data_IF_520024884600
#
_entry.id   IF_520024884600
#
_cell.length_a   1.000
_cell.length_b   1.000
_cell.length_c   1.000
_cell.angle_alpha   90.00
_cell.angle_beta   90.00
_cell.angle_gamma   90.00
#
_symmetry.space_group_name_H-M   'P 1'
#
loop_
_entity.id
_entity.type
_entity.pdbx_description
1 polymer ?
#
# COMPACT_ATOMS: atom_id res chain seq x y z
N UNK A 1 32.09 75.64 -20.64
CA UNK A 1 31.44 75.11 -20.18
C UNK A 1 31.52 73.51 -19.57
N UNK A 2 32.12 73.37 -18.25
CA UNK A 2 33.29 74.27 -17.77
C UNK A 2 32.37 74.34 -16.04
N UNK A 3 31.21 74.34 -15.94
CA UNK A 3 29.98 74.32 -14.75
C UNK A 3 30.19 72.96 -14.12
N UNK A 4 29.91 72.00 -14.62
CA UNK A 4 29.98 70.44 -14.63
C UNK A 4 31.42 70.07 -14.23
N UNK A 5 32.06 70.33 -14.75
CA UNK A 5 33.37 69.86 -14.37
C UNK A 5 33.87 70.44 -12.64
N UNK A 6 33.30 71.33 -12.36
CA UNK A 6 33.47 72.14 -10.73
C UNK A 6 32.56 70.97 -9.79
N UNK A 7 31.64 70.48 -9.46
CA UNK A 7 31.33 69.59 -8.45
C UNK A 7 31.72 68.09 -8.49
N UNK A 8 32.69 67.16 -9.36
CA UNK A 8 32.93 66.32 -9.42
C UNK A 8 34.33 66.11 -8.88
N UNK A 9 35.17 67.27 -8.67
CA UNK A 9 36.44 67.24 -8.49
C UNK A 9 36.80 67.36 -6.60
N UNK A 10 35.42 67.57 -5.58
CA UNK A 10 35.99 68.13 -4.82
C UNK A 10 35.25 66.78 -3.58
N UNK A 11 35.63 65.80 -3.79
CA UNK A 11 35.74 64.80 -2.43
C UNK A 11 36.13 63.60 -3.14
N UNK A 12 37.16 63.79 -3.45
CA UNK A 12 38.63 62.96 -3.80
C UNK A 12 39.82 62.55 -2.47
N UNK A 13 39.44 62.25 -1.40
CA UNK A 13 39.95 63.13 -0.32
C UNK A 13 40.04 62.04 0.82
N UNK A 14 40.42 60.55 0.46
CA UNK A 14 41.61 59.56 0.86
C UNK A 14 41.68 58.53 0.42
N UNK A 15 43.48 58.39 -0.40
CA UNK A 15 44.17 57.35 -0.61
C UNK A 15 43.81 56.37 0.09
N UNK A 16 43.57 54.57 -0.82
CA UNK A 16 44.39 54.02 -0.75
C UNK A 16 44.57 52.98 -2.25
N UNK A 17 45.93 52.39 -2.14
CA UNK A 17 46.05 52.04 -3.70
C UNK A 17 45.06 51.41 -4.96
N UNK A 18 44.99 51.22 -5.80
CA UNK A 18 44.41 50.05 -6.60
C UNK A 18 45.62 48.79 -5.94
N UNK A 19 43.90 48.13 -5.64
CA UNK A 19 44.86 46.38 -5.39
C UNK A 19 43.89 46.03 -6.55
N UNK A 20 44.55 45.49 -7.82
CA UNK A 20 44.13 44.43 -8.49
C UNK A 20 43.55 43.25 -8.17
N UNK A 21 42.59 43.30 -8.39
CA UNK A 21 41.23 42.36 -8.08
C UNK A 21 41.36 41.66 -9.48
N UNK A 22 42.12 40.26 -9.15
CA UNK A 22 41.55 39.03 -10.27
C UNK A 22 40.31 39.16 -10.48
N UNK A 23 39.94 38.31 -11.10
CA UNK A 23 38.45 37.90 -11.88
C UNK A 23 38.47 36.87 -10.63
N UNK A 24 37.96 36.91 -9.22
CA UNK A 24 37.59 35.42 -8.38
C UNK A 24 36.41 35.56 -9.56
N UNK A 25 36.01 34.08 -9.74
CA UNK A 25 34.74 32.84 -10.17
C UNK A 25 34.18 33.03 -8.92
N UNK A 26 32.63 33.80 -8.98
CA UNK A 26 32.52 33.39 -7.77
C UNK A 26 32.33 32.01 -6.82
N UNK A 27 31.81 32.31 -6.15
CA UNK A 27 31.93 30.43 -5.70
C UNK A 27 30.53 30.24 -5.77
N UNK A 28 29.46 30.57 -6.80
CA UNK A 28 28.37 29.98 -7.49
C UNK A 28 28.44 29.69 -8.71
N UNK A 29 29.55 30.19 -9.74
CA UNK A 29 29.23 29.56 -11.20
C UNK A 29 29.73 28.32 -11.23
N UNK A 30 29.23 27.47 -10.24
CA UNK A 30 29.69 26.01 -10.55
C UNK A 30 28.18 25.12 -10.84
N UNK A 31 28.38 24.74 -12.04
CA UNK A 31 27.00 23.60 -12.13
C UNK A 31 26.92 22.54 -11.14
N UNK A 32 26.66 22.56 -10.22
CA UNK A 32 26.42 21.46 -9.23
C UNK A 32 26.10 21.80 -7.65
N UNK A 33 25.91 20.91 -6.63
CA UNK A 33 25.53 20.91 -5.41
C UNK A 33 26.87 21.55 -4.35
N UNK A 34 27.11 21.94 -3.75
CA UNK A 34 28.65 22.59 -2.88
C UNK A 34 28.97 21.30 -2.22
N UNK A 35 29.85 20.47 -1.64
CA UNK A 35 30.00 19.39 -1.15
C UNK A 35 30.34 19.57 0.13
N UNK A 36 30.56 21.13 0.54
CA UNK A 36 30.66 21.63 1.80
C UNK A 36 29.41 22.08 2.84
N UNK A 37 29.76 21.35 4.08
CA UNK A 37 27.79 21.02 4.45
C UNK A 37 26.89 20.32 4.00
N UNK A 38 27.25 19.59 2.65
CA UNK A 38 26.23 18.59 2.19
C UNK A 38 25.84 17.43 3.05
N UNK A 39 24.59 17.29 3.47
CA UNK A 39 24.51 15.99 4.28
C UNK A 39 23.83 15.02 3.09
N UNK A 40 24.15 13.74 3.52
CA UNK A 40 23.49 12.39 2.72
C UNK A 40 21.89 12.05 2.30
N UNK A 41 21.31 13.41 3.26
CA UNK A 41 19.93 13.35 2.78
C UNK A 41 19.49 14.45 1.69
N UNK A 42 20.42 15.36 1.73
CA UNK A 42 20.68 16.95 0.63
C UNK A 42 21.13 15.69 -0.77
N UNK A 43 22.34 15.30 -0.62
CA UNK A 43 22.81 14.88 -1.64
C UNK A 43 21.85 13.89 -2.50
N UNK A 44 21.36 12.76 -1.75
CA UNK A 44 20.67 11.34 -1.95
C UNK A 44 19.08 12.08 -3.03
N UNK A 45 18.69 13.48 -2.16
CA UNK A 45 17.72 13.99 -2.61
C UNK A 45 17.97 14.89 -3.93
N UNK A 46 19.03 15.21 -3.94
CA UNK A 46 19.04 15.93 -5.68
C UNK A 46 19.94 14.88 -6.61
N UNK A 47 20.34 13.78 -6.28
CA UNK A 47 20.85 12.72 -7.16
C UNK A 47 18.96 11.96 -7.62
N UNK A 48 18.07 12.28 -6.72
CA UNK A 48 16.65 11.47 -7.11
C UNK A 48 15.99 12.16 -8.08
N UNK A 49 16.32 13.71 -8.08
CA UNK A 49 15.15 14.88 -8.60
C UNK A 49 16.27 14.90 -9.95
N UNK A 50 17.66 14.67 -10.04
CA UNK A 50 18.21 14.59 -11.25
C UNK A 50 18.20 13.14 -12.68
N UNK A 51 17.97 12.13 -11.35
CA UNK A 51 17.04 10.62 -12.18
C UNK A 51 15.64 10.77 -12.02
N UNK A 52 15.10 11.60 -11.61
CA UNK A 52 14.00 11.97 -11.97
C UNK A 52 13.03 12.57 -13.39
N UNK A 53 14.23 13.65 -13.23
CA UNK A 53 14.18 14.23 -15.18
C UNK A 53 14.61 13.55 -15.69
N UNK A 54 15.37 12.71 -15.93
CA UNK A 54 16.20 11.75 -17.04
C UNK A 54 15.27 10.55 -16.78
N UNK A 55 14.34 9.73 -15.83
CA UNK A 55 13.62 8.91 -16.19
C UNK A 55 12.42 8.60 -16.88
N UNK A 56 12.34 8.16 -17.98
CA UNK A 56 11.10 7.66 -19.11
C UNK A 56 9.95 7.50 -18.27
N UNK A 57 8.93 8.27 -18.61
CA UNK A 57 7.56 7.58 -17.81
C UNK A 57 7.09 6.04 -18.21
N UNK A 58 6.81 5.17 -17.14
CA UNK A 58 6.99 3.78 -17.49
C UNK A 58 5.26 3.86 -18.17
N UNK A 59 5.15 3.40 -19.13
CA UNK A 59 3.83 3.39 -20.12
C UNK A 59 2.57 2.32 -18.79
N UNK A 60 3.56 1.04 -18.61
CA UNK A 60 2.24 0.10 -17.30
C UNK A 60 2.47 0.69 -16.22
N UNK A 61 3.31 1.77 -15.69
CA UNK A 61 3.10 2.49 -14.16
C UNK A 61 1.56 3.47 -14.64
N UNK A 62 1.94 4.28 -16.07
CA UNK A 62 0.68 5.13 -16.02
C UNK A 62 -0.70 4.81 -16.37
N UNK A 63 -0.90 3.31 -16.86
CA UNK A 63 -1.73 2.50 -17.12
C UNK A 63 -2.47 1.94 -15.59
N UNK A 64 -1.76 1.64 -14.73
CA UNK A 64 -1.96 1.29 -13.18
C UNK A 64 -2.63 2.65 -12.24
N UNK A 65 -2.03 3.56 -12.52
CA UNK A 65 -2.19 4.58 -11.74
C UNK A 65 -3.81 4.98 -12.53
N UNK A 66 -4.08 4.98 -13.56
CA UNK A 66 -5.77 5.49 -14.18
C UNK A 66 -6.18 4.37 -13.86
N UNK A 67 -5.95 3.01 -13.70
CA UNK A 67 -6.81 2.01 -13.02
C UNK A 67 -7.14 1.96 -11.47
N UNK A 68 -5.89 2.77 -10.62
CA UNK A 68 -6.22 2.76 -9.33
C UNK A 68 -7.28 4.30 -9.36
N UNK A 69 -7.22 5.46 -10.42
CA UNK A 69 -7.87 6.70 -9.93
C UNK A 69 -9.19 6.05 -10.30
N UNK A 70 -9.75 5.16 -11.36
CA UNK A 70 -10.81 5.54 -11.75
C UNK A 70 -11.46 4.17 -10.79
N UNK A 71 -11.00 3.17 -9.84
CA UNK A 71 -11.71 2.27 -8.73
C UNK A 71 -11.70 3.61 -7.80
N UNK A 72 -10.59 4.11 -7.50
CA UNK A 72 -11.12 5.05 -6.03
C UNK A 72 -12.27 6.14 -6.11
N UNK A 73 -12.11 6.56 -7.38
CA UNK A 73 -13.25 7.82 -7.75
C UNK A 73 -14.73 7.24 -8.05
N UNK A 74 -14.77 5.56 -8.35
CA UNK A 74 -15.77 4.76 -8.33
C UNK A 74 -16.50 4.27 -7.01
N UNK A 75 -15.93 4.57 -5.96
CA UNK A 75 -15.65 3.68 -4.48
C UNK A 75 -16.24 5.25 -3.38
N UNK A 76 -15.41 5.82 -3.82
CA UNK A 76 -15.48 7.39 -3.25
C UNK A 76 -15.77 8.40 -3.42
N UNK A 77 -16.48 8.88 -4.38
CA UNK A 77 -16.97 9.76 -5.72
C UNK A 77 -15.55 11.27 -5.92
N UNK A 78 -14.68 10.41 -5.70
CA UNK A 78 -13.75 11.69 -6.43
C UNK A 78 -12.40 10.65 -6.50
N UNK A 79 -11.71 11.50 -7.77
CA UNK A 79 -10.06 10.29 -8.53
C UNK A 79 -9.31 11.67 -7.50
N UNK A 80 -8.39 10.46 -6.91
CA UNK A 80 -7.16 10.66 -5.96
C UNK A 80 -6.05 11.66 -7.15
N UNK A 81 -5.19 12.06 -6.85
CA UNK A 81 -3.73 12.49 -7.35
C UNK A 81 -3.12 11.67 -7.18
N UNK A 82 -1.70 11.47 -8.07
CA UNK A 82 -1.09 11.03 -7.62
C UNK A 82 0.28 10.54 -6.90
N UNK A 83 -0.05 11.93 -6.24
CA UNK A 83 1.13 11.95 -5.09
C UNK A 83 0.14 11.47 -3.70
N UNK A 84 -1.23 11.59 -3.66
CA UNK A 84 -2.19 10.42 -3.02
C UNK A 84 -1.93 9.09 -2.63
N UNK A 85 -1.86 8.49 -4.31
CA UNK A 85 -1.58 6.98 -4.33
C UNK A 85 0.01 7.04 -3.89
N UNK A 86 0.82 7.17 -4.07
CA UNK A 86 2.47 6.97 -3.26
C UNK A 86 2.00 7.45 -1.78
N UNK A 87 1.43 8.69 -1.37
CA UNK A 87 1.13 8.92 0.07
C UNK A 87 0.90 7.25 0.58
N UNK A 88 -0.43 7.20 0.29
CA UNK A 88 -1.31 6.27 0.83
C UNK A 88 -0.80 5.12 0.75
N UNK A 89 0.19 4.58 0.07
CA UNK A 89 0.84 2.77 0.01
C UNK A 89 1.87 3.09 1.20
N UNK A 90 2.28 4.28 2.18
CA UNK A 90 2.86 4.13 3.36
C UNK A 90 1.70 4.70 4.53
N UNK A 91 0.91 3.99 4.30
CA UNK A 91 -0.18 4.27 5.61
C UNK A 91 0.12 3.20 6.19
N UNK A 92 -0.33 3.40 7.78
CA UNK A 92 0.08 2.61 8.93
C UNK A 92 -0.43 1.38 9.35
N UNK A 93 -1.83 1.58 8.51
CA UNK A 93 -2.64 0.19 8.46
C UNK A 93 -2.56 -0.83 7.99
N UNK A 94 -2.09 -0.95 6.64
CA UNK A 94 -1.16 -1.95 5.81
C UNK A 94 0.18 -2.41 6.16
N UNK A 95 -0.12 -3.83 6.07
CA UNK A 95 1.41 -4.66 6.94
C UNK A 95 2.66 -3.50 5.89
N UNK A 96 3.93 -4.21 5.69
CA UNK A 96 4.99 -4.11 5.17
C UNK A 96 5.05 -4.36 3.86
N UNK A 97 4.72 -6.09 4.02
CA UNK A 97 5.18 -7.09 2.82
C UNK A 97 3.89 -6.12 2.11
N UNK A 98 1.98 -6.22 2.41
CA UNK A 98 1.49 -5.79 1.58
C UNK A 98 1.78 -4.46 0.76
N UNK A 99 2.36 -3.38 1.62
CA UNK A 99 2.83 -1.98 0.96
C UNK A 99 3.72 -2.27 -0.47
N UNK A 100 4.81 -3.66 -0.52
CA UNK A 100 5.66 -3.75 -1.59
C UNK A 100 4.97 -4.42 -2.11
N UNK A 101 3.94 -5.44 -1.81
CA UNK A 101 3.37 -6.12 -3.24
C UNK A 101 2.63 -5.12 -3.90
N UNK A 102 1.59 -4.00 -3.16
CA UNK A 102 0.66 -3.13 -3.57
C UNK A 102 2.09 -2.08 -4.55
N UNK A 103 3.08 -1.47 -4.19
CA UNK A 103 3.89 -0.67 -5.12
C UNK A 103 4.86 -1.76 -5.82
N UNK A 104 5.02 -2.51 -6.02
CA UNK A 104 5.28 -3.54 -7.06
C UNK A 104 4.52 -3.86 -7.74
N UNK A 105 2.80 -4.27 -7.89
CA UNK A 105 1.47 -3.82 -8.74
C UNK A 105 1.77 -2.61 -9.73
N UNK A 106 1.69 -1.58 -8.96
CA UNK A 106 1.23 -0.68 -9.15
C UNK A 106 2.88 -0.30 -10.72
N UNK A 107 3.39 -0.50 -10.43
CA UNK A 107 4.79 -0.74 -11.55
C UNK A 107 5.28 -1.37 -12.46
N UNK A 108 3.85 -2.79 -12.14
CA UNK A 108 4.15 -4.07 -12.89
C UNK A 108 5.17 -4.59 -13.03
N UNK A 109 5.64 -4.85 -11.61
CA UNK A 109 7.30 -5.38 -11.21
C UNK A 109 7.14 -6.84 -10.45
N UNK A 110 6.02 -7.28 -10.73
CA UNK A 110 5.80 -8.59 -10.63
C UNK A 110 6.30 -9.54 -11.26
N UNK A 111 6.28 -10.21 -11.60
CA UNK A 111 6.81 -11.47 -13.07
C UNK A 111 6.19 -12.67 -12.69
N UNK A 112 4.81 -11.92 -13.91
CA UNK A 112 4.10 -12.43 -14.41
C UNK A 112 3.64 -12.44 -15.67
N UNK A 113 2.85 -13.39 -16.07
CA UNK A 113 2.03 -13.32 -17.46
C UNK A 113 3.28 -12.62 -18.62
N UNK A 114 2.88 -11.31 -19.23
CA UNK A 114 3.94 -10.98 -20.02
C UNK A 114 5.08 -10.54 -19.73
N UNK A 115 5.57 -11.00 -18.42
CA UNK A 115 7.13 -11.31 -18.10
C UNK A 115 8.32 -12.09 -18.50
N UNK A 116 7.24 -13.06 -18.91
CA UNK A 116 7.51 -14.63 -19.22
C UNK A 116 7.54 -14.88 -20.98
N UNK A 117 6.93 -13.98 -21.56
CA UNK A 117 6.39 -14.35 -22.92
C UNK A 117 7.35 -14.34 -23.85
N UNK A 118 8.47 -13.77 -23.75
CA UNK A 118 9.68 -13.83 -24.29
C UNK A 118 11.10 -14.64 -23.95
N UNK A 119 10.58 -15.93 -22.88
CA UNK A 119 11.75 -16.57 -22.49
C UNK A 119 11.68 -17.79 -22.93
N UNK A 120 12.64 -18.27 -23.19
CA UNK A 120 12.93 -19.84 -23.43
C UNK A 120 12.00 -20.81 -23.06
N UNK A 121 11.36 -21.93 -23.00
CA UNK A 121 11.29 -23.13 -22.44
C UNK A 121 12.04 -23.69 -20.93
N UNK A 122 11.97 -23.60 -20.33
CA UNK A 122 10.20 -24.19 -19.62
C UNK A 122 9.67 -22.73 -19.60
N UNK A 123 10.39 -21.30 -19.34
CA UNK A 123 9.51 -19.89 -18.56
C UNK A 123 8.48 -19.68 -19.25
N UNK A 124 8.61 -19.53 -20.18
CA UNK A 124 7.54 -18.96 -21.29
C UNK A 124 6.62 -19.47 -20.82
N UNK A 125 5.89 -20.93 -20.32
CA UNK A 125 4.76 -21.57 -19.89
C UNK A 125 3.93 -20.53 -18.82
N UNK A 126 4.85 -20.08 -17.83
CA UNK A 126 4.53 -18.87 -16.82
C UNK A 126 3.99 -17.65 -17.27
N UNK A 127 4.22 -17.22 -18.67
CA UNK A 127 2.75 -16.39 -18.73
C UNK A 127 1.65 -16.81 -18.97
N UNK A 128 0.87 -17.96 -18.89
CA UNK A 128 -0.27 -17.95 -18.81
C UNK A 128 -0.46 -19.40 -17.60
N UNK A 129 -2.14 -18.72 -17.31
CA UNK A 129 -2.64 -19.68 -16.32
C UNK A 129 -2.98 -21.34 -16.90
N UNK A 130 -2.67 -22.20 -16.18
CA UNK A 130 -2.99 -23.07 -17.08
C UNK A 130 -4.47 -23.36 -16.48
N UNK A 131 -5.24 -23.10 -15.69
CA UNK A 131 -6.22 -23.46 -15.28
C UNK A 131 -7.35 -22.97 -16.44
N UNK A 132 -7.05 -21.90 -16.66
CA UNK A 132 -7.37 -20.34 -17.49
C UNK A 132 -7.04 -20.15 -18.74
N UNK A 133 -6.30 -21.32 -19.08
CA UNK A 133 -5.53 -20.69 -20.71
C UNK A 133 -5.87 -19.34 -21.23
N UNK A 134 -5.53 -18.03 -20.33
CA UNK A 134 -5.30 -16.43 -20.67
C UNK A 134 -3.97 -16.37 -19.66
N UNK A 135 -3.77 -15.07 -20.19
CA UNK A 135 -2.41 -14.21 -20.02
C UNK A 135 -2.66 -13.97 -18.42
N UNK A 136 -1.61 -14.86 -17.21
CA UNK A 136 -1.80 -14.58 -16.20
C UNK A 136 -0.86 -13.27 -15.77
N UNK A 137 -1.85 -12.27 -15.61
CA UNK A 137 -2.07 -10.40 -14.97
C UNK A 137 -2.16 -10.56 -13.42
N UNK A 138 -1.92 -9.33 -12.68
CA UNK A 138 -2.30 -9.16 -11.36
C UNK A 138 -3.95 -9.21 -11.39
N UNK A 139 -4.95 -8.84 -12.54
CA UNK A 139 -6.55 -8.87 -12.80
C UNK A 139 -6.96 -10.19 -12.60
N UNK A 140 -6.45 -11.29 -13.51
CA UNK A 140 -6.46 -12.13 -13.07
C UNK A 140 -6.08 -13.34 -12.41
N UNK A 141 -4.86 -13.16 -11.74
CA UNK A 141 -4.34 -13.95 -10.55
C UNK A 141 -5.70 -13.36 -9.18
N UNK A 142 -5.91 -12.12 -9.03
CA UNK A 142 -7.09 -11.84 -7.73
C UNK A 142 -8.44 -11.96 -8.43
N UNK A 143 -9.10 -11.52 -9.43
CA UNK A 143 -10.88 -12.09 -9.98
C UNK A 143 -11.27 -12.68 -10.72
N UNK A 144 -10.34 -12.61 -11.81
CA UNK A 144 -11.03 -13.99 -12.87
C UNK A 144 -10.31 -15.19 -13.03
N UNK A 145 -9.82 -15.37 -12.31
CA UNK A 145 -8.73 -16.77 -12.04
C UNK A 145 -10.40 -17.64 -11.24
N UNK A 146 -10.37 -19.16 -11.77
CA UNK A 146 -11.34 -20.18 -11.47
C UNK A 146 -9.99 -20.72 -10.19
N UNK A 147 -9.25 -20.41 -9.72
CA UNK A 147 -8.84 -20.85 -8.73
C UNK A 147 -9.05 -21.32 -7.44
N UNK A 148 -8.70 -21.92 -6.60
CA UNK A 148 -9.55 -22.05 -5.11
C UNK A 148 -9.02 -20.89 -4.49
N UNK A 149 -7.95 -20.41 -4.47
CA UNK A 149 -7.41 -19.31 -3.79
C UNK A 149 -8.05 -18.15 -3.97
N UNK A 150 -8.07 -17.35 -5.37
CA UNK A 150 -8.84 -16.51 -5.26
C UNK A 150 -10.73 -16.59 -4.81
N UNK A 151 -10.98 -17.46 -5.74
CA UNK A 151 -12.87 -17.54 -5.29
C UNK A 151 -13.14 -18.07 -3.56
N UNK A 152 -12.20 -18.66 -2.66
CA UNK A 152 -12.43 -19.09 -1.51
C UNK A 152 -11.90 -17.70 -0.60
N UNK A 153 -10.65 -17.05 -0.87
CA UNK A 153 -10.54 -16.27 -0.08
C UNK A 153 -11.32 -14.45 -0.33
N UNK A 154 -11.70 -14.20 -1.23
CA UNK A 154 -12.66 -13.49 -1.82
C UNK A 154 -14.31 -13.25 -0.96
N UNK A 155 -14.95 -14.72 -1.28
CA UNK A 155 -16.03 -15.80 -0.58
C UNK A 155 -15.30 -15.46 1.89
N UNK A 156 -14.51 -15.80 1.81
CA UNK A 156 -14.12 -15.37 2.97
C UNK A 156 -14.04 -13.95 4.10
N UNK A 157 -13.62 -13.09 3.01
CA UNK A 157 -13.32 -11.49 2.84
C UNK A 157 -14.75 -10.81 2.97
N UNK A 158 -15.64 -11.24 2.33
CA UNK A 158 -17.33 -10.70 1.99
C UNK A 158 -18.03 -11.21 3.43
N UNK A 159 -17.93 -12.49 3.20
CA UNK A 159 -18.57 -13.19 4.96
C UNK A 159 -18.22 -12.98 5.89
N UNK A 160 -17.22 -11.94 6.10
CA UNK A 160 -16.58 -12.20 7.53
C UNK A 160 -17.04 -10.33 7.38
N UNK A 161 -17.30 -9.65 6.53
CA UNK A 161 -17.83 -8.37 6.54
C UNK A 161 -19.24 -8.21 6.75
N UNK A 162 -19.86 -8.98 6.40
CA UNK A 162 -21.35 -9.08 6.18
C UNK A 162 -22.50 -8.27 7.16
N UNK A 163 -21.90 -8.59 8.59
CA UNK A 163 -22.44 -7.83 9.86
C UNK A 163 -22.21 -6.24 9.89
N UNK A 164 -20.61 -5.70 9.14
CA UNK A 164 -20.66 -4.70 8.76
C UNK A 164 -20.94 -3.47 7.66
N UNK A 165 -21.17 -4.49 6.61
CA UNK A 165 -21.91 -3.77 5.26
C UNK A 165 -22.91 -4.18 4.59
N UNK A 166 -23.83 -3.56 4.06
CA UNK A 166 -25.08 -4.76 3.58
C UNK A 166 -24.51 -5.03 2.13
N UNK A 167 -23.64 -4.34 1.36
CA UNK A 167 -22.78 -4.95 0.24
C UNK A 167 -21.49 -5.14 0.14
N UNK A 168 -21.14 -6.22 -0.47
CA UNK A 168 -19.62 -6.39 -0.48
C UNK A 168 -19.28 -5.36 -1.95
N UNK A 169 -18.43 -4.36 -2.24
CA UNK A 169 -17.68 -2.84 -3.16
C UNK A 169 -17.01 -4.02 -4.17
N UNK A 170 -17.71 -3.65 -5.57
CA UNK A 170 -17.36 -4.17 -6.41
C UNK A 170 -15.35 -3.96 -6.59
N UNK A 171 -15.05 -4.74 -6.31
CA UNK A 171 -13.29 -4.72 -6.72
C UNK A 171 -12.90 -5.34 -8.23
N UNK A 172 -11.85 -4.66 -7.84
CA UNK A 172 -10.80 -4.66 -9.00
C UNK A 172 -9.65 -4.11 -9.06
N UNK A 173 -8.07 -4.97 -9.77
CA UNK A 173 -7.32 -4.57 -9.56
C UNK A 173 -6.47 -3.18 -9.26
N UNK A 174 -7.45 -2.11 -9.56
CA UNK A 174 -7.46 -0.64 -8.85
C UNK A 174 -8.00 -0.73 -8.16
N UNK A 175 -9.10 -1.06 -7.20
CA UNK A 175 -9.27 -1.35 -5.97
C UNK A 175 -8.04 -1.71 -5.47
N UNK A 176 -7.38 -2.64 -5.27
CA UNK A 176 -6.38 -3.07 -4.76
C UNK A 176 -5.60 -2.28 -4.49
N UNK A 177 -5.03 -1.76 -5.50
CA UNK A 177 -3.95 -1.25 -5.51
C UNK A 177 -4.06 0.15 -5.30
N UNK A 178 -5.24 0.74 -5.62
CA UNK A 178 -5.90 1.72 -4.35
C UNK A 178 -5.75 1.88 -3.10
N UNK A 179 -6.17 0.28 -2.76
CA UNK A 179 -6.85 0.01 -1.60
C UNK A 179 -6.65 0.96 -0.63
N UNK A 180 -5.49 0.99 -0.05
CA UNK A 180 -5.31 2.22 1.19
C UNK A 180 -5.99 3.41 1.30
N UNK A 181 -6.37 3.68 -0.10
CA UNK A 181 -7.45 5.02 -0.21
C UNK A 181 -8.53 5.11 -0.14
N UNK A 182 -8.93 3.64 -0.78
CA UNK A 182 -10.92 3.43 -0.32
C UNK A 182 -11.34 3.68 1.06
N UNK A 183 -12.57 4.56 0.78
CA UNK A 183 -13.65 5.22 1.83
C UNK A 183 -14.80 4.04 2.10
N UNK A 184 -15.10 4.34 2.91
CA UNK A 184 -16.09 3.56 3.57
C UNK A 184 -16.85 4.31 4.67
N UNK A 185 -18.35 4.13 4.35
CA UNK A 185 -19.34 5.05 5.51
C UNK A 185 -20.57 4.01 5.48
N UNK A 186 -21.34 4.07 6.30
CA UNK A 186 -23.01 3.70 6.68
C UNK A 186 -23.85 4.41 6.78
N UNK A 187 -25.00 4.48 7.24
CA UNK A 187 -26.29 5.96 7.05
C UNK A 187 -25.45 6.68 8.49
N UNK A 188 -24.63 6.49 9.45
CA UNK A 188 -24.24 7.19 10.16
C UNK A 188 -22.89 8.32 9.77
N UNK A 189 -23.04 8.25 8.45
CA UNK A 189 -21.89 9.12 7.95
C UNK A 189 -19.82 7.81 7.92
N UNK A 190 -19.16 8.85 7.63
CA UNK A 190 -18.00 8.25 7.55
C UNK A 190 -17.33 7.77 8.80
N UNK A 191 -17.19 6.19 8.90
CA UNK A 191 -16.55 5.66 9.84
C UNK A 191 -15.61 5.17 9.85
N UNK A 192 -14.26 5.85 10.51
CA UNK A 192 -13.23 5.48 10.68
C UNK A 192 -12.84 3.77 11.02
N UNK A 193 -13.19 3.35 11.72
CA UNK A 193 -12.97 1.94 11.86
C UNK A 193 -13.17 1.05 10.71
N UNK A 194 -14.74 0.89 10.08
CA UNK A 194 -15.13 0.29 9.05
C UNK A 194 -14.69 0.49 7.41
N UNK A 195 -13.86 1.75 7.50
CA UNK A 195 -12.60 2.23 6.60
C UNK A 195 -11.67 1.51 6.91
N UNK A 196 -11.01 1.52 7.84
CA UNK A 196 -9.47 1.07 7.96
C UNK A 196 -9.59 -0.71 8.20
N UNK A 197 -11.02 -1.33 8.75
CA UNK A 197 -10.73 -2.58 8.26
C UNK A 197 -11.04 -3.71 7.35
N UNK A 198 -11.82 -2.32 6.28
CA UNK A 198 -12.50 -2.56 4.48
C UNK A 198 -10.93 -2.30 3.80
N UNK A 199 -9.96 -1.55 4.49
CA UNK A 199 -8.64 -1.18 3.92
C UNK A 199 -7.43 -2.94 3.76
N UNK A 200 -7.77 -2.87 5.20
CA UNK A 200 -7.53 -4.05 6.03
C UNK A 200 -7.53 -5.35 5.17
N UNK A 201 -8.76 -5.57 5.29
CA UNK A 201 -9.44 -6.81 4.63
C UNK A 201 -9.05 -7.06 3.18
N UNK A 202 -9.58 -6.42 2.09
CA UNK A 202 -9.07 -6.12 1.08
C UNK A 202 -7.75 -6.47 0.59
N UNK A 203 -7.21 -5.40 1.30
CA UNK A 203 -5.42 -5.48 0.62
C UNK A 203 -4.74 -6.82 1.50
N UNK A 204 -4.59 -6.80 2.38
CA UNK A 204 -4.20 -8.85 2.81
C UNK A 204 -4.57 -9.79 2.24
N UNK A 205 -6.43 -9.49 2.45
CA UNK A 205 -6.92 -11.04 1.57
C UNK A 205 -6.19 -11.06 -0.13
N UNK A 206 -5.91 -10.33 -0.73
CA UNK A 206 -4.94 -9.65 -2.26
C UNK A 206 -3.97 -10.25 -2.42
N UNK A 207 -3.13 -10.08 -1.34
CA UNK A 207 -2.15 -10.60 -0.76
C UNK A 207 -1.75 -12.27 -0.78
N UNK A 208 -2.59 -12.52 0.26
CA UNK A 208 -2.93 -13.97 0.69
C UNK A 208 -3.33 -14.78 -0.79
N UNK A 209 -4.11 -14.50 -1.48
CA UNK A 209 -4.53 -15.05 -3.33
C UNK A 209 -2.65 -14.88 -3.93
N UNK A 210 -2.28 -13.53 -4.17
CA UNK A 210 -0.74 -13.47 -4.02
C UNK A 210 -0.23 -14.69 -4.10
N UNK A 211 -0.08 -14.98 -2.69
CA UNK A 211 1.33 -15.78 -1.81
C UNK A 211 1.05 -17.10 -2.00
N UNK A 212 -0.57 -17.42 -2.22
CA UNK A 212 -0.80 -18.89 -2.61
C UNK A 212 -0.68 -19.11 -3.94
N UNK A 213 -0.94 -18.31 -4.80
CA UNK A 213 -0.85 -18.91 -6.37
C UNK A 213 0.77 -18.82 -6.51
N UNK A 214 1.62 -18.06 -5.67
CA UNK A 214 3.70 -18.08 -5.91
C UNK A 214 3.61 -19.35 -5.54
N UNK A 215 3.16 -19.56 -4.00
CA UNK A 215 3.63 -21.41 -3.96
C UNK A 215 3.14 -22.48 -5.10
N UNK A 216 1.67 -22.20 -5.39
CA UNK A 216 1.02 -23.32 -6.38
C UNK A 216 2.06 -22.97 -7.56
N UNK A 217 2.05 -21.85 -8.63
CA UNK A 217 2.41 -21.89 -9.64
C UNK A 217 4.10 -21.57 -10.01
N UNK A 218 5.07 -21.55 -8.63
CA UNK A 218 6.48 -21.38 -8.62
C UNK A 218 7.52 -22.27 -7.94
N UNK A 219 6.88 -22.55 -6.81
CA UNK A 219 6.93 -23.56 -5.47
C UNK A 219 6.83 -24.79 -5.99
N UNK A 220 5.76 -25.07 -6.43
CA UNK A 220 5.13 -26.39 -6.63
C UNK A 220 4.69 -26.95 -8.26
N UNK A 221 4.70 -26.21 -9.01
CA UNK A 221 4.77 -25.68 -10.29
C UNK A 221 3.14 -26.51 -10.98
N UNK A 222 2.75 -26.11 -10.54
CA UNK A 222 1.25 -26.40 -10.48
C UNK A 222 0.99 -27.96 -10.14
N UNK A 223 1.47 -28.77 -9.44
CA UNK A 223 1.38 -30.18 -8.27
C UNK A 223 -0.05 -30.12 -8.15
N UNK A 224 -0.82 -30.63 -8.28
CA UNK A 224 -2.39 -30.66 -8.19
C UNK A 224 -1.84 -31.39 -6.70
N UNK A 225 -1.27 -32.57 -6.41
CA UNK A 225 -1.12 -33.33 -4.78
C UNK A 225 -0.65 -32.19 -3.84
N UNK A 226 -0.19 -31.19 -4.45
CA UNK A 226 0.75 -29.99 -3.48
C UNK A 226 -0.41 -28.77 -3.32
N UNK A 227 -1.53 -28.60 -4.31
CA UNK A 227 -2.49 -27.50 -4.29
C UNK A 227 -3.08 -27.06 -2.90
N UNK A 228 -2.88 -26.56 -2.19
CA UNK A 228 -3.80 -26.53 -0.70
C UNK A 228 -5.24 -26.28 -0.82
N UNK A 229 -5.79 -27.13 -0.04
CA UNK A 229 -7.75 -27.57 0.51
C UNK A 229 -7.82 -25.79 0.44
N UNK A 230 -9.34 -25.78 0.64
CA UNK A 230 -10.21 -24.97 1.01
C UNK A 230 -10.17 -25.10 2.18
N UNK A 231 -9.89 -26.04 3.66
CA UNK A 231 -9.87 -25.50 4.87
C UNK A 231 -8.24 -25.12 5.19
N UNK A 232 -7.35 -25.49 4.35
CA UNK A 232 -5.83 -24.67 4.53
C UNK A 232 -6.00 -23.41 4.16
N UNK A 233 -6.20 -23.28 2.98
CA UNK A 233 -6.82 -21.55 2.45
C UNK A 233 -7.57 -20.68 3.67
N UNK A 234 -8.29 -21.28 4.04
CA UNK A 234 -9.60 -20.93 5.21
C UNK A 234 -8.60 -20.79 6.11
N UNK A 235 -8.13 -21.84 6.65
CA UNK A 235 -7.14 -21.92 7.90
C UNK A 235 -6.26 -20.59 7.98
N UNK A 236 -5.49 -20.37 6.50
CA UNK A 236 -4.23 -19.21 6.46
C UNK A 236 -5.12 -18.10 6.47
N UNK A 237 -6.22 -17.87 5.65
CA UNK A 237 -6.77 -16.01 5.87
C UNK A 237 -6.96 -16.03 7.33
N UNK A 238 -8.12 -17.18 8.15
CA UNK A 238 -8.06 -17.01 9.76
C UNK A 238 -6.61 -16.49 10.18
N UNK A 239 -6.23 -17.09 9.72
CA UNK A 239 -4.50 -16.76 10.88
C UNK A 239 -3.79 -15.58 10.27
N UNK A 240 -4.25 -15.36 9.17
CA UNK A 240 -3.66 -13.85 9.09
C UNK A 240 -4.60 -12.57 9.27
N UNK A 241 -5.96 -12.81 9.23
CA UNK A 241 -6.47 -12.19 9.83
C UNK A 241 -6.30 -11.43 11.75
N UNK A 242 -6.41 -12.69 12.23
CA UNK A 242 -5.90 -13.17 13.65
C UNK A 242 -4.33 -12.49 14.13
N UNK A 243 -3.84 -12.51 12.93
CA UNK A 243 -2.32 -11.92 13.23
C UNK A 243 -2.57 -10.48 13.35
N UNK A 244 -3.72 -10.05 12.52
CA UNK A 244 -3.54 -8.38 12.27
C UNK A 244 -4.19 -8.10 13.61
N UNK A 245 -5.49 -8.51 14.17
CA UNK A 245 -6.14 -8.66 15.20
C UNK A 245 -5.04 -8.49 16.55
N UNK A 246 -4.02 -9.15 16.36
CA UNK A 246 -2.98 -9.27 17.55
C UNK A 246 -1.95 -8.23 17.54
N UNK A 247 -1.74 -7.86 16.33
CA UNK A 247 -0.89 -6.44 15.89
C UNK A 247 -1.07 -5.41 16.63
N UNK A 248 -2.70 -4.98 15.92
CA UNK A 248 -2.68 -4.03 16.17
C UNK A 248 -3.37 -3.31 17.79
N UNK A 249 -3.73 -4.72 18.56
CA UNK A 249 -3.92 -4.83 19.97
C UNK A 249 -2.32 -4.58 20.33
N UNK A 250 -1.30 -5.03 20.29
CA UNK A 250 0.08 -4.92 20.57
C UNK A 250 0.64 -3.29 20.04
N UNK A 251 0.33 -2.69 18.78
CA UNK A 251 0.50 -1.25 19.07
C UNK A 251 -0.48 -0.67 19.70
N UNK A 252 -1.35 -0.67 20.67
CA UNK A 252 -2.15 0.38 21.62
C UNK A 252 -1.27 0.30 22.55
N UNK A 253 0.20 0.01 22.94
CA UNK A 253 0.92 -0.24 23.93
C UNK A 253 1.47 1.50 24.15
N UNK A 254 1.09 1.79 25.32
CA UNK A 254 1.26 4.03 24.98
C UNK A 254 2.68 3.65 25.98
N UNK A 255 2.00 2.81 26.79
CA UNK A 255 4.21 2.33 27.21
C UNK A 255 5.31 2.18 26.49
N UNK A 256 5.14 1.27 25.42
CA UNK A 256 6.13 1.02 24.96
C UNK A 256 6.45 2.10 23.30
N UNK A 257 5.27 2.28 22.69
CA UNK A 257 5.04 3.23 21.79
C UNK A 257 5.14 4.43 21.66
N UNK A 258 4.55 5.54 23.21
CA UNK A 258 4.58 6.64 23.50
C UNK A 258 3.16 7.48 22.20
N UNK A 259 3.55 8.66 22.00
CA UNK A 259 2.92 9.25 20.66
C UNK A 259 2.90 8.28 19.42
N UNK A 260 3.59 7.15 19.65
CA UNK A 260 3.38 6.53 18.25
C UNK A 260 2.04 5.42 18.28
N UNK A 261 1.90 4.42 19.45
CA UNK A 261 1.00 4.03 20.18
C UNK A 261 -0.35 4.14 18.74
N UNK A 262 -1.37 3.18 18.68
CA UNK A 262 -2.09 2.99 17.99
C UNK A 262 -3.56 3.65 18.93
N UNK A 263 -4.85 3.98 18.53
CA UNK A 263 -5.60 4.27 19.63
C UNK A 263 -6.22 3.21 20.16
N UNK A 264 -6.77 3.43 21.51
CA UNK A 264 -8.23 2.25 22.03
C UNK A 264 -8.80 2.25 21.15
N UNK A 265 -9.27 3.33 21.07
CA UNK A 265 -10.88 3.48 20.35
C UNK A 265 -11.01 3.25 19.16
N UNK A 266 -9.86 3.59 17.76
CA UNK A 266 -9.70 3.49 16.50
C UNK A 266 -9.52 1.63 16.48
N UNK A 267 -8.60 1.12 17.69
CA UNK A 267 -8.71 -0.71 17.10
C UNK A 267 -10.23 -0.91 17.87
N UNK A 268 -10.53 -0.85 18.56
CA UNK A 268 -12.15 -1.03 19.00
C UNK A 268 -13.10 -1.11 17.69
N UNK A 269 -13.48 -0.02 17.33
CA UNK A 269 -14.46 0.62 16.29
C UNK A 269 -14.15 -0.19 14.56
N UNK A 270 -12.19 -0.39 14.44
CA UNK A 270 -12.09 -1.29 13.60
C UNK A 270 -12.86 -2.73 13.27
N UNK A 271 -12.38 -3.70 14.81
CA UNK A 271 -12.66 -4.59 15.13
C UNK A 271 -14.15 -4.95 15.50
N UNK A 272 -14.86 -4.17 15.91
CA UNK A 272 -16.30 -4.32 16.57
C UNK A 272 -17.16 -4.87 15.56
N UNK A 273 -17.85 -6.08 16.15
CA UNK A 273 -19.05 -7.06 15.71
C UNK A 273 -18.28 -7.77 14.51
N UNK A 274 -16.87 -8.36 14.61
CA UNK A 274 -15.96 -8.90 13.97
C UNK A 274 -15.57 -10.21 14.31
N UNK A 275 -15.11 -10.29 15.63
CA UNK A 275 -14.84 -10.92 16.98
C UNK A 275 -15.04 -11.86 17.38
N UNK A 276 -15.50 -13.46 17.29
CA UNK A 276 -15.66 -13.89 18.37
C UNK A 276 -15.37 -13.75 19.88
N UNK A 277 -16.06 -12.76 20.52
CA UNK A 277 -15.43 -12.92 22.37
C UNK A 277 -16.41 -13.90 23.13
N UNK A 278 -15.84 -14.66 24.03
CA UNK A 278 -16.20 -14.99 25.34
C UNK A 278 -17.48 -14.03 26.03
N UNK A 279 -18.27 -14.78 26.39
CA UNK A 279 -19.50 -13.89 27.16
C UNK A 279 -19.20 -12.85 28.29
N UNK A 280 -17.77 -13.13 29.10
CA UNK A 280 -17.47 -12.47 29.79
C UNK A 280 -16.19 -11.36 29.70
N UNK A 281 -16.13 -10.94 28.14
CA UNK A 281 -15.37 -9.86 27.81
C UNK A 281 -15.71 -8.85 27.89
N UNK A 282 -15.32 -7.97 28.48
CA UNK A 282 -15.90 -6.06 28.69
C UNK A 282 -15.46 -5.39 27.49
N UNK A 283 -16.25 -4.70 26.87
CA UNK A 283 -16.15 -3.42 25.64
C UNK A 283 -14.52 -3.62 25.03
N UNK A 284 -13.77 -3.10 26.26
CA UNK A 284 -12.96 -3.17 25.62
C UNK A 284 -11.65 -4.51 25.88
N UNK A 285 -11.78 -5.16 24.98
CA UNK A 285 -11.30 -6.47 24.98
C UNK A 285 -9.79 -6.47 24.77
N UNK A 286 -9.14 -5.43 24.38
CA UNK A 286 -7.89 -4.96 23.96
C UNK A 286 -6.83 -5.74 24.87
N UNK A 287 -6.67 -6.17 25.82
CA UNK A 287 -6.14 -6.71 27.22
C UNK A 287 -6.45 -8.08 27.40
N UNK A 288 -8.04 -9.05 27.06
CA UNK A 288 -8.10 -9.94 27.18
C UNK A 288 -7.91 -10.82 26.38
N UNK A 289 -7.33 -12.01 26.96
CA UNK A 289 -6.58 -13.42 26.13
C UNK A 289 -7.93 -14.09 25.24
N UNK A 290 -7.64 -14.93 24.64
CA UNK A 290 -8.91 -15.53 23.98
C UNK A 290 -9.78 -14.71 22.77
N UNK A 291 -9.33 -13.47 22.85
CA UNK A 291 -10.25 -12.83 21.86
C UNK A 291 -9.31 -12.97 20.23
N UNK A 292 -10.41 -13.61 19.57
CA UNK A 292 -9.88 -14.13 18.04
C UNK A 292 -10.71 -14.06 16.72
N UNK A 293 -10.94 -13.77 15.74
CA UNK A 293 -11.64 -14.31 14.68
C UNK A 293 -11.21 -15.72 14.43
N UNK A 294 -13.01 -16.50 14.93
CA UNK A 294 -13.46 -17.67 15.10
C UNK A 294 -13.20 -18.18 13.41
N UNK A 295 -13.22 -19.65 13.53
CA UNK A 295 -13.74 -20.51 12.32
C UNK A 295 -15.20 -20.80 13.06
N UNK A 296 -16.55 -20.27 12.02
CA UNK A 296 -17.72 -20.51 12.76
C UNK A 296 -17.78 -21.92 12.90
N UNK A 297 -17.98 -22.43 14.54
CA UNK A 297 -18.05 -23.74 14.84
C UNK A 297 -19.53 -22.97 15.19
N UNK A 298 -20.79 -22.67 14.86
CA UNK A 298 -22.00 -22.25 15.22
C UNK A 298 -22.75 -23.57 15.74
N UNK A 299 -22.17 -23.80 16.59
CA UNK A 299 -23.46 -25.27 17.08
C UNK A 299 -24.74 -24.46 17.26
N UNK A 300 -25.66 -25.80 16.57
CA UNK A 300 -27.19 -25.27 16.40
C UNK A 300 -27.71 -25.19 17.45
N UNK A 301 -28.46 -23.50 17.76
CA UNK A 301 -29.21 -23.26 18.91
C UNK A 301 -30.33 -24.35 19.59
N UNK A 302 -30.50 -24.29 20.80
CA UNK A 302 -30.68 -25.92 20.91
C UNK A 302 -32.16 -26.22 20.77
N UNK A 303 -32.53 -27.18 20.27
CA UNK A 303 -33.86 -27.62 20.13
C UNK A 303 -34.60 -27.84 20.97
N UNK A 304 -35.68 -27.47 21.43
CA UNK A 304 -36.29 -27.34 23.24
C UNK A 304 -36.96 -28.91 22.99
N UNK A 305 -36.50 -29.09 24.09
CA UNK A 305 -37.21 -30.49 25.56
C UNK A 305 -37.73 -30.16 26.36
#
# INVERSE_FOLDING_TARGET
MEETTRKARAVTGNARPRRRVTPDVEPFDTPGASLCGITQKTAHTIIRHIKATETPARRRTKQNIRRVKAAVERQNGEAPTEDEIWRALKSRDIARNVRNFLWKGIHSGHKIGNYFTGMPAPWCEYAICPMCNTTEDLQHILFDCTSNEATNVWNLASDFMANRTDQWPPLDVGSVLGGPLLQFSNDGGQQRGLTRVMRIVITESAFLIWKIRCERRIEHEDDADAAPSVEEITGRWYAMINSRVAHDRHLTNKRRYRRKALDENLVLDTWDGLLELPENVPANWIRHPGVLVGRGTTRPRGRER
#
